data_IF_472041071600
#
_entry.id   IF_472041071600
#
_cell.length_a   1.000
_cell.length_b   1.000
_cell.length_c   1.000
_cell.angle_alpha   90.00
_cell.angle_beta   90.00
_cell.angle_gamma   90.00
#
_symmetry.space_group_name_H-M   'P 1'
#
loop_
_entity.id
_entity.type
_entity.pdbx_description
1 polymer ?
#
# COMPACT_ATOMS: atom_id res chain seq x y z
N UNK A 1 -5.27 -6.50 -11.39
CA UNK A 1 -3.75 -6.35 -10.46
C UNK A 1 -3.52 -4.38 -10.13
N UNK A 2 -3.54 -4.33 -9.16
CA UNK A 2 -3.26 -2.73 -8.61
C UNK A 2 -1.98 -2.73 -7.58
N UNK A 3 -1.28 -1.92 -8.02
CA UNK A 3 -0.06 -1.20 -7.88
C UNK A 3 0.26 -0.06 -7.11
N UNK A 4 0.20 0.13 -5.12
CA UNK A 4 0.32 1.10 -4.83
C UNK A 4 1.52 1.69 -3.89
N UNK A 5 2.08 2.85 -3.56
CA UNK A 5 3.36 2.87 -2.59
C UNK A 5 3.05 2.50 -1.42
N UNK A 6 3.36 1.98 -0.63
CA UNK A 6 3.47 1.50 0.82
C UNK A 6 4.40 2.83 1.55
N UNK A 7 3.96 3.85 2.18
CA UNK A 7 4.81 4.69 3.24
C UNK A 7 5.28 3.66 4.15
N UNK A 8 7.18 3.62 4.77
CA UNK A 8 7.90 3.19 5.87
C UNK A 8 9.30 3.24 6.12
N UNK A 9 9.28 3.55 7.26
CA UNK A 9 10.64 4.06 7.92
C UNK A 9 11.56 2.83 7.36
N UNK A 10 12.62 3.41 7.39
CA UNK A 10 13.76 2.53 7.30
C UNK A 10 14.26 1.17 7.95
N UNK A 11 13.49 0.79 9.03
CA UNK A 11 13.66 -0.35 9.98
C UNK A 11 12.16 -1.14 9.49
N UNK A 12 11.29 -0.82 8.52
CA UNK A 12 10.29 -1.63 8.65
C UNK A 12 10.59 -2.03 6.83
N UNK A 13 10.04 -3.63 6.93
CA UNK A 13 10.06 -4.47 6.24
C UNK A 13 8.86 -4.36 5.43
N UNK A 14 8.21 -4.25 4.12
CA UNK A 14 6.82 -4.57 3.63
C UNK A 14 6.22 -5.63 3.48
N UNK A 15 5.34 -6.25 3.91
CA UNK A 15 4.58 -7.76 3.78
C UNK A 15 4.10 -7.10 2.52
N UNK A 16 3.26 -8.25 2.06
CA UNK A 16 2.04 -7.89 0.97
C UNK A 16 1.04 -7.57 1.87
N UNK A 17 0.54 -6.56 0.66
CA UNK A 17 -0.87 -6.18 0.78
C UNK A 17 -1.93 -6.92 1.25
N UNK A 18 -2.78 -6.47 2.03
CA UNK A 18 -3.94 -6.95 1.71
C UNK A 18 -5.44 -5.98 1.27
N UNK A 19 -6.70 -6.52 0.40
CA UNK A 19 -7.74 -6.03 -0.12
C UNK A 19 -8.92 -6.28 1.01
N UNK A 20 -9.63 -4.77 1.09
CA UNK A 20 -10.65 -5.01 1.49
C UNK A 20 -11.55 -4.45 0.09
N UNK A 21 -12.89 -5.30 0.00
CA UNK A 21 -13.64 -5.25 -1.34
C UNK A 21 -14.65 -4.45 -0.54
N UNK A 22 -15.79 -3.95 -0.87
CA UNK A 22 -17.15 -3.67 -0.56
C UNK A 22 -17.45 -3.47 -2.72
N UNK A 23 -19.22 -3.36 -2.81
CA UNK A 23 -19.62 -3.47 -4.22
C UNK A 23 -19.69 -1.83 -4.67
N UNK A 24 -18.85 -0.69 -3.50
CA UNK A 24 -18.97 0.72 -3.92
C UNK A 24 -16.81 1.02 -4.07
N UNK A 25 -16.24 0.50 -3.20
CA UNK A 25 -15.02 0.76 -3.04
C UNK A 25 -14.19 -0.45 -2.91
N UNK A 26 -13.00 -0.30 -3.34
CA UNK A 26 -11.74 -0.92 -3.07
C UNK A 26 -10.65 -0.28 -1.70
N UNK A 27 -10.42 -0.83 -0.48
CA UNK A 27 -9.48 -0.45 0.28
C UNK A 27 -8.12 -1.46 0.25
N UNK A 28 -7.27 -0.59 -0.07
CA UNK A 28 -5.86 -1.43 -0.46
C UNK A 28 -5.19 -1.17 0.99
N UNK A 29 -4.83 -2.09 2.01
CA UNK A 29 -4.14 -1.97 2.93
C UNK A 29 -2.39 -2.13 3.09
N UNK A 30 -1.96 -1.13 2.92
CA UNK A 30 -0.69 -1.45 3.25
C UNK A 30 0.17 -1.65 4.45
N UNK A 31 1.18 -3.26 4.77
CA UNK A 31 1.37 -4.04 5.56
C UNK A 31 2.87 -3.20 6.14
N UNK A 32 3.07 -3.31 7.15
CA UNK A 32 4.60 -2.95 7.68
C UNK A 32 4.93 -3.94 8.60
N UNK A 33 6.54 -4.01 8.76
CA UNK A 33 6.86 -5.00 10.02
C UNK A 33 8.22 -4.09 10.38
N UNK A 34 8.04 -3.93 11.68
CA UNK A 34 9.52 -3.61 12.08
C UNK A 34 10.53 -4.67 12.36
N UNK A 35 11.61 -4.39 11.57
CA UNK A 35 12.52 -4.99 11.40
C UNK A 35 13.65 -5.20 12.97
N UNK A 36 13.65 -6.31 13.10
CA UNK A 36 14.68 -6.35 14.34
C UNK A 36 15.70 -5.85 14.25
N UNK A 37 16.79 -4.96 14.92
CA UNK A 37 17.72 -4.08 14.70
C UNK A 37 18.70 -5.16 15.27
N UNK A 38 20.21 -5.60 15.21
CA UNK A 38 21.22 -5.86 15.92
C UNK A 38 21.54 -4.51 17.18
N UNK A 39 21.73 -4.92 18.27
CA UNK A 39 22.43 -4.38 18.97
C UNK A 39 23.03 -3.09 18.75
N UNK A 40 22.92 -1.62 19.05
CA UNK A 40 23.87 -0.88 18.14
C UNK A 40 23.96 -0.39 17.31
N UNK A 41 22.38 -0.76 16.24
CA UNK A 41 22.37 0.22 15.16
C UNK A 41 20.97 0.84 15.89
N UNK A 42 20.92 2.04 14.47
CA UNK A 42 19.54 3.05 14.52
C UNK A 42 18.96 2.78 13.24
N UNK A 43 17.92 3.33 13.17
CA UNK A 43 17.44 3.79 11.57
C UNK A 43 17.94 4.90 11.18
N UNK A 44 17.90 5.08 10.35
CA UNK A 44 18.29 6.57 9.31
C UNK A 44 16.55 7.40 9.32
N UNK A 45 16.60 8.47 9.70
CA UNK A 45 14.82 9.09 9.78
C UNK A 45 14.66 9.18 8.14
N UNK A 46 14.44 8.48 7.49
CA UNK A 46 13.82 8.30 6.28
C UNK A 46 12.58 7.86 5.96
N UNK A 47 11.93 8.52 5.56
CA UNK A 47 10.42 8.09 5.15
C UNK A 47 10.68 7.46 3.30
N UNK A 48 10.12 6.17 3.35
CA UNK A 48 10.69 5.28 1.93
C UNK A 48 9.12 4.88 1.50
N UNK A 49 9.00 4.93 0.06
CA UNK A 49 7.71 4.42 -0.51
C UNK A 49 8.18 3.41 -0.99
N UNK A 50 7.47 2.09 -0.74
CA UNK A 50 7.81 0.76 -1.93
C UNK A 50 6.54 0.22 -2.37
N UNK A 51 6.54 -0.08 -3.71
CA UNK A 51 5.79 -0.38 -4.63
C UNK A 51 4.77 -1.73 -3.65
N UNK A 52 3.68 -1.85 -4.02
CA UNK A 52 3.35 -2.92 -3.62
C UNK A 52 2.01 -3.62 -4.35
N UNK A 53 2.29 -4.50 -5.16
CA UNK A 53 0.89 -5.61 -6.02
C UNK A 53 -0.08 -6.11 -5.18
N UNK A 54 -1.45 -5.81 -5.09
CA UNK A 54 -2.98 -5.67 -4.65
C UNK A 54 -3.66 -6.97 -5.52
N UNK A 55 -3.89 -7.61 -5.35
CA UNK A 55 -4.72 -8.69 -6.14
C UNK A 55 -6.16 -8.59 -5.57
N UNK A 56 -6.71 -8.33 -6.80
CA UNK A 56 -8.56 -8.08 -6.47
C UNK A 56 -9.15 -9.39 -6.93
N UNK A 57 -10.25 -10.17 -5.93
CA UNK A 57 -10.79 -10.81 -6.03
C UNK A 57 -12.05 -10.90 -7.30
N UNK A 58 -12.08 -9.73 -7.56
CA UNK A 58 -13.10 -9.52 -8.75
C UNK A 58 -12.63 -8.16 -9.92
N UNK A 59 -12.94 -8.10 -11.03
CA UNK A 59 -12.30 -7.19 -11.46
C UNK A 59 -13.18 -5.44 -10.94
N UNK A 60 -12.33 -4.15 -11.35
CA UNK A 60 -12.32 -3.38 -10.57
C UNK A 60 -13.90 -2.53 -10.57
N UNK A 61 -14.10 -2.61 -12.08
CA UNK A 61 -15.45 -2.37 -12.81
C UNK A 61 -16.03 -0.68 -12.84
N UNK A 62 -17.23 -0.43 -11.74
CA UNK A 62 -17.14 1.39 -11.40
C UNK A 62 -16.46 1.66 -9.87
N UNK A 63 -15.64 0.73 -9.33
CA UNK A 63 -15.91 0.85 -8.36
C UNK A 63 -14.38 1.93 -8.11
N UNK A 64 -14.33 2.59 -6.75
CA UNK A 64 -13.14 3.47 -6.33
C UNK A 64 -11.89 2.97 -5.49
N UNK A 65 -10.86 2.97 -6.01
CA UNK A 65 -9.54 2.18 -4.94
C UNK A 65 -9.47 3.57 -3.72
N UNK A 66 -10.02 3.40 -2.98
CA UNK A 66 -9.09 4.43 -2.09
C UNK A 66 -7.69 4.19 -1.54
N UNK A 67 -6.79 5.64 -1.83
CA UNK A 67 -5.84 6.07 -1.87
C UNK A 67 -4.96 5.00 -0.16
N UNK A 68 -3.73 4.99 -0.32
CA UNK A 68 -3.09 4.39 1.32
C UNK A 68 -2.83 5.39 2.43
N UNK A 69 -2.39 6.48 1.39
CA UNK A 69 -1.93 7.84 2.02
C UNK A 69 -3.11 8.70 2.83
N UNK A 70 -4.12 8.93 2.06
CA UNK A 70 -4.97 9.85 2.34
C UNK A 70 -6.45 9.31 2.31
N UNK A 71 -6.62 7.69 1.98
CA UNK A 71 -8.06 7.34 2.03
C UNK A 71 -8.93 8.32 0.66
N UNK A 72 -8.65 9.05 0.35
CA UNK A 72 -9.19 9.57 -1.35
C UNK A 72 -9.57 8.89 -2.17
N UNK A 73 -10.12 8.79 -3.04
CA UNK A 73 -10.40 8.38 -4.25
C UNK A 73 -9.03 8.53 -5.42
N UNK A 74 -8.48 7.20 -5.96
CA UNK A 74 -6.85 7.03 -6.59
C UNK A 74 -7.87 7.88 -8.09
N UNK A 75 -7.68 8.83 -8.29
CA UNK A 75 -7.39 9.09 -9.65
C UNK A 75 -6.64 8.39 -10.42
N UNK A 76 -6.82 6.93 -11.17
CA UNK A 76 -6.32 6.43 -12.35
C UNK A 76 -6.09 6.85 -13.57
N UNK A 77 -4.92 7.29 -13.90
CA UNK A 77 -5.25 8.09 -15.58
C UNK A 77 -5.66 7.35 -16.56
N UNK A 78 -6.63 8.25 -16.80
CA UNK A 78 -7.55 7.69 -17.93
C UNK A 78 -7.03 7.13 -19.26
N UNK A 79 -7.17 5.83 -19.26
CA UNK A 79 -6.81 5.15 -20.20
C UNK A 79 -6.19 5.63 -21.60
N UNK A 80 -5.70 5.86 -21.92
CA UNK A 80 -4.97 6.45 -23.47
C UNK A 80 -4.86 5.15 -24.54
#
# INVERSE_FOLDING_TARGET
>A
MLTAGVPRGSCEDVRPGEVYETDLAVVLIGRTEARRLPAGQACDLALRVTPVEFRLARPLGARVVLGLDDGRPQTLPADR
#
